data_IF_183750878123
#
_entry.id   IF_183750878123
#
_cell.length_a   1.000
_cell.length_b   1.000
_cell.length_c   1.000
_cell.angle_alpha   90.00
_cell.angle_beta   90.00
_cell.angle_gamma   90.00
#
_symmetry.space_group_name_H-M   'P 1'
#
loop_
_entity.id
_entity.type
_entity.pdbx_description
1 polymer ?
#
# COMPACT_ATOMS: atom_id res chain seq x y z
N UNK A 1 0.59 -10.28 -6.68
CA UNK A 1 0.71 -9.73 -5.60
C UNK A 1 -0.03 -8.91 -6.08
N UNK A 2 -1.57 -8.11 -5.41
CA UNK A 2 -2.27 -7.70 -6.66
C UNK A 2 -1.99 -5.98 -7.10
N UNK A 3 -0.99 -5.44 -6.44
CA UNK A 3 -0.64 -4.21 -6.44
C UNK A 3 0.96 -4.17 -7.81
N UNK A 4 1.08 -3.30 -8.11
CA UNK A 4 2.58 -2.88 -8.95
C UNK A 4 2.86 -1.96 -8.50
N UNK A 5 4.25 -1.42 -8.34
CA UNK A 5 5.54 -0.27 -8.12
C UNK A 5 5.94 0.13 -8.99
N UNK A 6 5.96 1.17 -9.48
CA UNK A 6 6.50 1.89 -10.74
C UNK A 6 7.67 2.89 -9.55
N UNK A 7 9.02 2.26 -9.39
CA UNK A 7 9.61 2.92 -8.62
C UNK A 7 10.76 3.75 -9.67
N UNK A 8 10.62 5.18 -9.68
CA UNK A 8 11.79 5.67 -10.58
C UNK A 8 12.50 6.99 -9.80
N UNK A 9 13.84 7.13 -9.68
CA UNK A 9 14.45 7.32 -8.92
C UNK A 9 14.51 9.10 -9.31
N UNK A 10 14.14 9.81 -8.57
CA UNK A 10 13.75 11.68 -8.95
C UNK A 10 14.84 12.32 -9.58
N UNK A 11 15.92 11.75 -8.85
CA UNK A 11 17.21 12.97 -8.63
C UNK A 11 17.84 13.01 -9.85
N UNK A 12 17.39 12.60 -11.02
CA UNK A 12 18.15 12.40 -12.38
C UNK A 12 16.94 12.62 -13.10
N UNK A 13 16.08 13.32 -13.15
CA UNK A 13 14.75 13.91 -14.15
C UNK A 13 14.01 14.99 -13.17
N UNK A 14 14.05 16.36 -13.74
CA UNK A 14 13.64 17.84 -13.69
C UNK A 14 12.19 17.17 -14.65
N UNK A 15 12.28 16.23 -15.59
CA UNK A 15 11.06 16.19 -16.36
C UNK A 15 10.19 15.20 -16.03
N UNK A 16 10.09 13.86 -15.42
CA UNK A 16 9.51 12.88 -14.98
C UNK A 16 9.26 13.21 -13.20
N UNK A 17 8.45 14.03 -13.07
CA UNK A 17 7.70 13.92 -11.73
C UNK A 17 6.49 12.35 -11.36
N UNK A 18 6.28 11.86 -12.30
CA UNK A 18 5.68 10.99 -12.11
C UNK A 18 6.02 9.80 -11.46
N UNK A 19 6.50 9.37 -10.51
CA UNK A 19 7.38 8.27 -10.15
C UNK A 19 6.62 8.16 -8.44
N UNK A 20 7.32 6.71 -8.08
CA UNK A 20 6.81 6.44 -6.41
C UNK A 20 5.38 5.89 -6.32
N UNK A 21 4.94 5.25 -7.38
CA UNK A 21 3.30 4.91 -7.50
C UNK A 21 3.02 3.54 -7.05
N UNK A 22 2.00 3.18 -6.40
CA UNK A 22 1.70 1.61 -6.18
C UNK A 22 -0.11 1.88 -7.37
N UNK A 23 0.37 0.99 -8.04
CA UNK A 23 -1.57 0.66 -8.86
C UNK A 23 -1.38 -0.31 -9.00
N UNK A 24 -2.54 -0.96 -9.54
CA UNK A 24 -3.53 -2.20 -9.19
C UNK A 24 -2.54 -2.90 -10.30
N UNK A 25 -2.46 -4.06 -10.19
CA UNK A 25 -1.69 -5.44 -10.91
C UNK A 25 -2.45 -5.17 -12.34
N UNK A 26 -1.49 -5.00 -13.78
CA UNK A 26 -2.42 -5.59 -14.74
C UNK A 26 -3.28 -6.82 -14.86
N UNK A 27 -3.06 -7.67 -13.87
CA UNK A 27 -3.49 -8.59 -14.37
C UNK A 27 -4.91 -9.01 -13.90
N UNK A 28 -5.07 -7.58 -12.70
CA UNK A 28 -6.76 -7.65 -12.27
C UNK A 28 -7.16 -6.66 -13.52
N UNK A 29 -6.17 -5.63 -13.74
CA UNK A 29 -6.95 -4.31 -14.59
C UNK A 29 -7.53 -5.12 -16.10
N UNK A 30 -6.68 -5.86 -16.51
CA UNK A 30 -6.98 -6.39 -17.87
C UNK A 30 -8.00 -7.73 -17.72
N UNK A 31 -8.24 -8.36 -16.72
CA UNK A 31 -9.41 -9.24 -16.27
C UNK A 31 -10.54 -8.46 -16.33
N UNK A 32 -10.36 -7.42 -15.42
CA UNK A 32 -11.71 -6.39 -14.99
C UNK A 32 -12.07 -5.84 -16.35
N UNK A 33 -11.25 -5.14 -17.35
CA UNK A 33 -11.42 -4.38 -18.87
C UNK A 33 -11.53 -2.80 -17.67
N UNK A 34 -10.23 -2.80 -16.75
CA UNK A 34 -10.77 -1.40 -16.50
C UNK A 34 -10.09 -0.65 -17.27
N UNK A 35 -10.56 0.51 -16.84
CA UNK A 35 -9.48 1.62 -18.16
C UNK A 35 -9.26 2.65 -17.30
N UNK A 36 -8.21 3.55 -17.46
CA UNK A 36 -7.27 4.57 -17.26
C UNK A 36 -8.38 5.86 -16.95
N UNK A 37 -8.20 6.81 -15.93
CA UNK A 37 -9.06 7.85 -16.08
C UNK A 37 -7.57 9.08 -16.75
N UNK A 38 -8.21 9.72 -17.76
CA UNK A 38 -7.34 10.88 -18.39
C UNK A 38 -6.34 11.02 -17.09
N UNK A 39 -4.99 11.52 -17.12
CA UNK A 39 -4.18 12.20 -16.20
C UNK A 39 -4.25 11.81 -15.22
N UNK A 40 -4.44 10.75 -14.68
CA UNK A 40 -4.59 10.17 -13.55
C UNK A 40 -4.27 8.66 -13.46
N UNK A 41 -3.71 8.11 -12.22
CA UNK A 41 -3.49 6.90 -11.83
C UNK A 41 -5.10 6.10 -11.31
N UNK A 42 -6.02 6.77 -11.66
CA UNK A 42 -7.51 5.90 -10.85
C UNK A 42 -7.78 5.41 -12.68
N UNK A 43 -8.43 4.32 -12.01
CA UNK A 43 -9.02 3.04 -13.03
C UNK A 43 -10.40 3.55 -13.43
N UNK A 44 -11.05 3.32 -14.34
CA UNK A 44 -12.48 3.36 -14.24
C UNK A 44 -13.15 1.72 -15.29
N UNK A 45 -14.20 1.30 -14.56
CA UNK A 45 -15.22 0.13 -15.22
C UNK A 45 -15.35 0.55 -16.45
N UNK A 46 -16.07 -0.19 -16.52
CA UNK A 46 -16.76 -0.01 -17.89
C UNK A 46 -18.03 1.08 -18.46
N UNK A 47 -18.69 1.11 -17.18
CA UNK A 47 -19.57 2.02 -17.28
C UNK A 47 -19.12 3.30 -16.74
N UNK A 48 -17.89 3.62 -16.98
CA UNK A 48 -17.56 4.69 -16.62
C UNK A 48 -17.11 5.50 -14.93
N UNK A 49 -17.72 4.12 -13.98
CA UNK A 49 -17.16 4.60 -12.32
C UNK A 49 -16.30 4.59 -11.97
N UNK A 50 -15.72 4.99 -11.16
CA UNK A 50 -14.62 4.46 -10.18
C UNK A 50 -14.50 3.22 -10.11
N UNK A 51 -13.29 2.15 -10.22
CA UNK A 51 -13.20 1.49 -9.95
C UNK A 51 -12.13 0.73 -9.45
N UNK A 52 -10.96 2.04 -8.96
CA UNK A 52 -9.80 1.75 -8.30
C UNK A 52 -9.20 3.29 -7.85
N UNK A 53 -8.56 3.68 -6.75
CA UNK A 53 -7.60 4.96 -6.84
C UNK A 53 -6.51 4.82 -6.17
N UNK A 54 -5.84 5.88 -6.71
CA UNK A 54 -4.44 5.65 -6.49
C UNK A 54 -4.15 7.09 -5.07
N UNK A 55 -3.92 6.45 -3.89
CA UNK A 55 -4.13 7.60 -3.18
C UNK A 55 -2.51 7.50 -2.59
N UNK A 56 -2.23 9.64 -2.12
CA UNK A 56 -0.87 9.67 -1.90
C UNK A 56 -0.85 10.55 -0.67
N UNK A 57 -0.44 10.32 0.47
CA UNK A 57 -0.55 11.20 1.44
C UNK A 57 0.92 11.68 1.98
N UNK A 58 1.53 12.37 1.84
CA UNK A 58 3.07 13.04 2.03
C UNK A 58 2.98 14.33 3.08
N UNK A 59 3.39 14.16 4.27
CA UNK A 59 4.14 15.22 5.39
C UNK A 59 5.46 15.31 5.30
N UNK A 60 6.33 14.30 4.82
CA UNK A 60 8.10 14.49 5.77
C UNK A 60 8.62 13.54 5.49
N UNK A 61 9.69 13.19 4.88
CA UNK A 61 10.39 11.63 5.27
C UNK A 61 9.68 10.52 5.81
N UNK A 62 9.19 11.06 6.98
CA UNK A 62 8.78 9.72 7.95
C UNK A 62 7.63 9.66 7.92
N UNK A 63 6.79 10.39 7.40
CA UNK A 63 5.27 10.61 7.34
C UNK A 63 4.83 10.36 5.80
N UNK A 64 4.83 9.54 5.39
CA UNK A 64 4.16 9.36 3.83
C UNK A 64 3.81 8.02 3.85
N UNK A 65 2.53 7.92 3.37
CA UNK A 65 1.61 6.87 2.81
C UNK A 65 1.35 6.62 1.31
N UNK A 66 1.42 5.20 0.41
CA UNK A 66 0.66 5.12 -0.47
C UNK A 66 -0.12 3.83 -0.09
N UNK A 67 -1.92 4.18 -0.81
CA UNK A 67 -3.07 3.40 -0.61
C UNK A 67 -3.31 3.02 -2.61
N UNK A 68 -3.29 2.05 -2.42
CA UNK A 68 -4.48 1.57 -3.73
C UNK A 68 -5.88 0.49 -3.16
N UNK A 69 -7.14 1.29 -3.82
CA UNK A 69 -8.12 1.26 -3.45
C UNK A 69 -8.70 0.63 -4.68
N UNK A 70 -9.25 -0.91 -4.19
CA UNK A 70 -10.46 -1.29 -5.69
C UNK A 70 -11.48 -1.12 -4.64
N UNK A 71 -12.72 -1.41 -5.79
CA UNK A 71 -14.00 -1.50 -4.87
C UNK A 71 -14.49 -2.98 -4.84
N UNK A 72 -14.76 -3.14 -4.27
CA UNK A 72 -15.05 -4.58 -3.31
C UNK A 72 -15.74 -5.71 -4.18
N UNK A 73 -16.61 -5.28 -4.84
CA UNK A 73 -17.41 -6.04 -6.04
C UNK A 73 -16.17 -6.13 -7.09
N UNK A 74 -15.77 -5.93 -7.50
CA UNK A 74 -14.40 -5.92 -8.44
C UNK A 74 -13.41 -6.88 -8.32
N UNK A 75 -13.16 -6.74 -7.09
CA UNK A 75 -12.03 -7.74 -6.09
C UNK A 75 -13.03 -8.99 -6.23
N UNK A 76 -13.76 -8.83 -5.70
CA UNK A 76 -14.93 -10.08 -5.20
C UNK A 76 -14.68 -11.21 -7.21
N UNK A 77 -15.68 -10.31 -7.57
CA UNK A 77 -15.60 -10.89 -9.18
C UNK A 77 -14.30 -11.00 -9.52
N UNK A 78 -13.15 -10.63 -9.16
CA UNK A 78 -11.96 -11.15 -10.27
C UNK A 78 -11.34 -12.21 -9.50
N UNK A 79 -11.37 -12.21 -8.25
CA UNK A 79 -11.46 -13.84 -7.43
C UNK A 79 -12.25 -14.75 -7.79
N UNK A 80 -13.04 -14.61 -8.12
CA UNK A 80 -14.47 -15.83 -8.07
C UNK A 80 -14.18 -16.47 -9.45
N UNK A 81 -13.72 -15.44 -10.56
CA UNK A 81 -13.47 -15.55 -12.07
C UNK A 81 -12.18 -16.37 -12.10
N UNK A 82 -11.16 -16.46 -11.63
CA UNK A 82 -9.65 -17.00 -11.75
C UNK A 82 -9.69 -17.99 -10.44
N UNK A 83 -10.80 -18.11 -9.86
CA UNK A 83 -10.65 -19.22 -8.76
C UNK A 83 -9.50 -19.03 -7.94
N UNK A 84 -9.36 -17.84 -7.23
CA UNK A 84 -8.18 -17.45 -6.56
C UNK A 84 -8.50 -16.87 -5.19
N UNK A 85 -7.89 -16.86 -3.83
CA UNK A 85 -7.26 -16.29 -2.53
C UNK A 85 -6.95 -15.49 -2.24
N UNK A 86 -7.56 -14.33 -1.63
CA UNK A 86 -6.97 -13.23 -1.33
C UNK A 86 -6.65 -13.21 0.16
N UNK A 87 -5.06 -13.24 0.16
CA UNK A 87 -4.28 -13.95 1.51
C UNK A 87 -3.49 -12.33 2.02
N UNK A 88 -3.71 -11.57 2.58
CA UNK A 88 -3.41 -10.53 3.61
C UNK A 88 -2.03 -11.07 4.72
N UNK A 89 -0.63 -10.69 4.44
CA UNK A 89 0.04 -11.05 5.13
C UNK A 89 0.93 -9.58 5.45
N UNK A 90 0.14 -9.51 6.75
CA UNK A 90 0.65 -8.09 7.16
C UNK A 90 1.61 -7.90 8.08
N UNK A 91 2.53 -7.41 7.71
CA UNK A 91 4.27 -7.51 8.60
C UNK A 91 4.33 -5.87 9.08
N UNK A 92 4.79 -5.62 10.14
CA UNK A 92 5.38 -4.54 10.61
C UNK A 92 6.31 -4.38 12.14
N UNK A 93 7.15 -3.26 12.10
CA UNK A 93 8.10 -3.08 13.36
C UNK A 93 7.54 -2.13 13.89
N UNK A 94 7.79 -1.76 15.02
CA UNK A 94 7.74 -0.86 16.15
C UNK A 94 9.04 -0.84 16.74
N UNK A 95 10.17 0.56 16.83
CA UNK A 95 11.16 0.88 17.49
C UNK A 95 11.02 1.90 18.23
N UNK A 96 11.06 2.07 19.35
CA UNK A 96 11.16 3.49 20.36
C UNK A 96 12.51 3.96 20.10
N UNK A 97 12.94 5.44 19.35
CA UNK A 97 13.93 6.29 19.43
C UNK A 97 14.01 7.07 20.19
N UNK A 98 15.27 7.03 20.85
CA UNK A 98 15.74 8.15 21.96
C UNK A 98 16.90 8.85 21.19
N UNK A 99 17.22 10.62 21.91
CA UNK A 99 18.16 11.17 21.77
C UNK A 99 19.22 10.64 22.47
N UNK A 100 19.50 9.94 23.69
CA UNK A 100 20.31 9.26 24.44
C UNK A 100 20.00 8.28 24.78
N UNK A 101 21.26 7.38 24.95
CA UNK A 101 21.42 5.96 25.45
C UNK A 101 20.86 5.74 26.93
N UNK A 102 21.18 6.80 27.80
CA UNK A 102 20.42 7.21 28.89
C UNK A 102 19.45 7.05 29.53
N UNK A 103 18.68 7.94 28.48
CA UNK A 103 16.76 8.11 28.43
C UNK A 103 16.49 6.57 27.85
N UNK A 104 16.67 5.76 26.76
CA UNK A 104 16.37 4.83 26.57
C UNK A 104 16.47 3.66 27.82
N UNK A 105 17.43 3.37 28.85
CA UNK A 105 17.44 2.83 29.61
C UNK A 105 16.76 3.09 30.80
N UNK A 106 16.36 4.17 31.12
CA UNK A 106 15.59 4.61 32.16
C UNK A 106 14.29 4.09 31.74
N UNK A 107 13.84 4.89 30.58
CA UNK A 107 12.66 4.01 29.71
C UNK A 107 11.94 2.76 29.98
N UNK A 108 12.98 2.28 29.77
CA UNK A 108 12.66 0.80 29.45
C UNK A 108 12.73 0.41 30.73
N UNK A 109 13.57 0.83 31.70
CA UNK A 109 13.47 0.02 33.17
C UNK A 109 11.93 0.50 33.51
N UNK A 110 11.39 1.67 33.46
CA UNK A 110 10.42 1.99 33.71
C UNK A 110 8.99 1.71 33.27
N UNK A 111 9.20 0.97 32.18
CA UNK A 111 7.83 0.68 31.49
C UNK A 111 7.83 -0.56 30.97
N UNK A 112 7.06 -1.43 30.93
CA UNK A 112 6.78 -2.41 30.43
C UNK A 112 6.72 -2.66 29.19
N UNK A 113 7.53 -2.15 28.13
CA UNK A 113 7.88 -2.17 27.05
C UNK A 113 8.81 -2.74 26.50
N UNK A 114 8.71 -3.75 24.90
CA UNK A 114 10.33 -4.35 24.72
C UNK A 114 10.27 -3.10 23.53
N UNK A 115 11.77 -3.09 23.69
CA UNK A 115 12.58 -1.82 22.58
C UNK A 115 12.10 -2.35 21.06
N UNK A 116 12.36 -3.26 20.39
CA UNK A 116 11.70 -3.91 19.13
C UNK A 116 10.79 -4.51 19.17
N UNK A 117 9.75 -4.50 18.43
CA UNK A 117 8.46 -5.28 18.39
C UNK A 117 7.64 -5.55 17.17
N UNK A 118 7.38 -7.01 16.90
CA UNK A 118 7.07 -6.81 15.95
C UNK A 118 5.71 -7.63 15.39
N UNK A 119 5.22 -7.11 14.43
CA UNK A 119 3.60 -7.75 14.76
C UNK A 119 3.46 -8.05 13.43
N UNK A 120 3.12 -9.03 13.09
CA UNK A 120 2.74 -10.16 12.09
C UNK A 120 1.23 -10.89 12.15
N UNK A 121 0.89 -10.64 11.32
CA UNK A 121 -0.97 -11.31 11.28
C UNK A 121 -1.27 -11.77 9.61
N UNK A 122 -1.84 -13.44 9.48
CA UNK A 122 -2.15 -13.89 8.34
C UNK A 122 -3.54 -13.74 8.21
N UNK A 123 -3.89 -13.38 7.18
CA UNK A 123 -5.83 -13.18 7.35
C UNK A 123 -6.22 -13.36 5.63
N UNK A 124 -6.83 -14.04 6.02
CA UNK A 124 -7.72 -14.57 4.43
C UNK A 124 -8.85 -13.71 4.38
N UNK A 125 -8.79 -13.21 3.36
CA UNK A 125 -10.17 -11.68 2.80
C UNK A 125 -11.30 -12.82 2.65
N UNK A 126 -12.42 -11.92 3.39
CA UNK A 126 -13.49 -12.78 2.93
C UNK A 126 -14.23 -13.99 4.08
N UNK A 127 -13.20 -14.28 5.17
CA UNK A 127 -12.93 -14.90 6.73
C UNK A 127 -13.44 -14.25 7.64
#
# INVERSE_FOLDING_TARGET
MPVMEYNWEDYHSSTNNAGHITILAKEIVNQLNLVNQPQTFDLLDSDGNIASLSLKYHRDYNNSHNFVYIRKDLLDKYLIETKSKYIWIIWGEREVRFKTVERQKDFFKANPFEEYQVFQKVIEYGK
#
